data_IF_509696732253
#
_entry.id   IF_509696732253
#
_cell.length_a   1.000
_cell.length_b   1.000
_cell.length_c   1.000
_cell.angle_alpha   90.00
_cell.angle_beta   90.00
_cell.angle_gamma   90.00
#
_symmetry.space_group_name_H-M   'P 1'
#
loop_
_entity.id
_entity.type
_entity.pdbx_description
1 polymer ?
#
# COMPACT_ATOMS: atom_id res chain seq x y z
N UNK A 1 -45.77 62.74 25.59
CA UNK A 1 -45.54 61.39 26.63
C UNK A 1 -45.37 60.64 24.94
N UNK A 2 -45.89 60.81 23.80
CA UNK A 2 -45.65 59.27 23.01
C UNK A 2 -44.18 60.05 21.85
N UNK A 3 -43.96 61.20 22.03
CA UNK A 3 -42.79 61.25 21.38
C UNK A 3 -41.34 60.67 21.97
N UNK A 4 -41.52 60.68 23.47
CA UNK A 4 -40.36 60.36 24.38
C UNK A 4 -40.23 58.48 24.12
N UNK A 5 -41.23 57.62 23.97
CA UNK A 5 -41.42 56.28 23.75
C UNK A 5 -40.85 55.89 22.86
N UNK A 6 -41.56 57.16 21.47
CA UNK A 6 -40.71 56.16 19.94
C UNK A 6 -38.88 56.30 20.20
N UNK A 7 -39.02 57.64 20.43
CA UNK A 7 -37.02 57.86 20.39
C UNK A 7 -36.61 56.61 21.47
N UNK A 8 -37.00 55.97 22.56
CA UNK A 8 -36.25 55.15 23.53
C UNK A 8 -36.38 53.79 22.33
N UNK A 9 -37.71 53.70 21.93
CA UNK A 9 -37.66 52.36 21.03
C UNK A 9 -36.64 52.30 19.56
N UNK A 10 -36.61 53.46 19.27
CA UNK A 10 -35.48 53.30 18.02
C UNK A 10 -33.80 53.51 18.59
N UNK A 11 -33.71 53.45 19.98
CA UNK A 11 -32.49 53.52 20.58
C UNK A 11 -32.07 52.54 21.07
N UNK A 12 -33.10 51.69 21.38
CA UNK A 12 -33.07 50.23 21.69
C UNK A 12 -33.01 49.39 20.76
N UNK A 13 -33.69 49.58 19.56
CA UNK A 13 -33.21 49.10 18.25
C UNK A 13 -32.31 49.16 17.63
N UNK A 14 -31.72 50.57 17.50
CA UNK A 14 -30.25 50.43 17.16
C UNK A 14 -28.97 49.96 18.27
N UNK A 15 -29.58 49.59 19.52
CA UNK A 15 -28.21 49.32 20.14
C UNK A 15 -28.50 47.61 20.21
N UNK A 16 -29.41 46.80 19.36
CA UNK A 16 -29.92 45.52 19.61
C UNK A 16 -28.89 45.25 18.17
N UNK A 17 -29.63 46.46 16.88
CA UNK A 17 -28.65 46.31 15.55
C UNK A 17 -27.31 46.10 15.97
N UNK A 18 -26.56 46.80 16.44
CA UNK A 18 -25.34 47.11 16.49
C UNK A 18 -24.85 46.12 17.60
N UNK A 19 -25.14 45.64 18.65
CA UNK A 19 -24.58 44.27 19.18
C UNK A 19 -24.67 43.18 18.67
N UNK A 20 -25.94 42.86 17.50
CA UNK A 20 -25.84 41.66 16.44
C UNK A 20 -25.05 41.95 15.67
N UNK A 21 -25.17 43.49 15.12
CA UNK A 21 -23.74 43.43 13.95
C UNK A 21 -22.71 42.88 14.38
N UNK A 22 -22.31 43.52 15.34
CA UNK A 22 -20.79 43.20 16.15
C UNK A 22 -20.49 41.82 16.46
N UNK A 23 -21.31 40.88 16.92
CA UNK A 23 -21.50 39.66 17.15
C UNK A 23 -21.19 39.11 15.84
N UNK A 24 -21.79 39.48 15.32
CA UNK A 24 -21.72 38.85 13.66
C UNK A 24 -20.45 38.96 12.95
N UNK A 25 -19.78 40.11 12.89
CA UNK A 25 -18.36 40.83 12.85
C UNK A 25 -17.42 40.09 13.19
N UNK A 26 -17.37 39.50 14.84
CA UNK A 26 -17.19 38.69 15.54
C UNK A 26 -16.31 37.84 15.04
N UNK A 27 -17.53 36.92 15.02
CA UNK A 27 -17.68 35.69 14.53
C UNK A 27 -16.95 35.31 13.30
N UNK A 28 -17.52 36.15 12.08
CA UNK A 28 -16.61 36.19 10.96
C UNK A 28 -15.03 36.80 10.69
N UNK A 29 -14.72 37.39 11.97
CA UNK A 29 -13.58 37.65 11.87
C UNK A 29 -12.67 36.33 12.40
N UNK A 30 -13.57 35.72 13.31
CA UNK A 30 -12.84 34.30 14.20
C UNK A 30 -12.63 33.15 13.22
N UNK A 31 -13.68 33.15 12.32
CA UNK A 31 -13.80 31.79 11.36
C UNK A 31 -12.72 32.81 10.39
N UNK A 32 -12.63 33.58 9.72
CA UNK A 32 -11.69 33.77 8.78
C UNK A 32 -10.24 34.13 9.27
N UNK A 33 -9.55 34.36 10.19
CA UNK A 33 -8.70 33.24 11.00
C UNK A 33 -8.22 32.34 11.46
N UNK A 34 -9.63 31.16 11.80
CA UNK A 34 -8.99 29.90 11.73
C UNK A 34 -8.87 29.09 10.03
N UNK A 35 -9.86 29.94 9.42
CA UNK A 35 -9.72 29.29 7.55
C UNK A 35 -8.51 29.61 7.24
N UNK A 36 -7.86 31.26 7.36
CA UNK A 36 -6.46 30.96 7.12
C UNK A 36 -5.22 30.66 7.93
N UNK A 37 -5.16 29.99 9.30
CA UNK A 37 -4.17 29.01 9.81
C UNK A 37 -4.59 27.92 8.95
N UNK A 38 -5.85 27.36 8.77
CA UNK A 38 -5.81 26.08 8.43
C UNK A 38 -5.67 26.17 6.75
N UNK A 39 -5.40 27.57 6.23
CA UNK A 39 -4.95 27.23 4.60
C UNK A 39 -3.11 27.29 4.58
N UNK A 40 -2.84 28.03 5.85
CA UNK A 40 -1.42 28.03 5.61
C UNK A 40 -0.83 26.37 6.39
N UNK A 41 -1.54 25.79 6.91
CA UNK A 41 -1.14 24.41 7.58
C UNK A 41 -1.30 23.89 6.43
N UNK A 42 -2.57 23.55 5.61
CA UNK A 42 -2.87 23.06 4.43
C UNK A 42 -1.32 22.83 3.17
N UNK A 43 -1.19 24.56 2.82
CA UNK A 43 -0.10 24.65 2.11
C UNK A 43 1.28 23.97 2.68
N UNK A 44 1.65 24.49 3.54
CA UNK A 44 3.32 23.82 4.55
C UNK A 44 3.06 22.23 3.79
N UNK A 45 1.76 21.63 4.07
CA UNK A 45 1.62 19.94 4.05
C UNK A 45 1.83 19.43 2.61
N UNK A 46 1.50 20.36 1.55
CA UNK A 46 1.35 20.41 0.08
C UNK A 46 2.84 20.43 -0.03
N UNK A 47 3.32 21.98 0.40
CA UNK A 47 4.82 21.80 0.14
C UNK A 47 5.68 21.09 0.40
N UNK A 48 5.14 20.21 1.51
CA UNK A 48 6.06 19.00 2.12
C UNK A 48 6.23 17.58 1.38
N UNK A 49 4.80 17.95 0.84
CA UNK A 49 4.48 16.38 0.02
C UNK A 49 5.34 16.54 -1.03
N UNK A 50 5.52 17.92 -1.97
CA UNK A 50 6.11 18.21 -3.55
C UNK A 50 7.30 17.38 -2.82
N UNK A 51 7.63 18.16 -1.91
CA UNK A 51 9.44 17.83 -1.73
C UNK A 51 10.00 16.60 -1.93
N UNK A 52 8.98 15.85 -0.83
CA UNK A 52 9.32 14.08 -0.71
C UNK A 52 8.98 13.48 -1.93
N UNK A 53 7.92 13.99 -2.96
CA UNK A 53 7.89 13.50 -3.88
C UNK A 53 9.07 13.35 -4.68
N UNK A 54 9.64 15.04 -4.76
CA UNK A 54 11.04 15.02 -6.07
C UNK A 54 11.71 13.96 -5.24
N UNK A 55 12.45 14.03 -4.07
CA UNK A 55 13.52 13.29 -3.48
C UNK A 55 13.06 11.49 -4.05
N UNK A 56 11.92 11.33 -4.01
CA UNK A 56 11.64 9.99 -4.45
C UNK A 56 11.59 9.62 -5.89
N UNK A 57 11.08 10.88 -6.83
CA UNK A 57 11.42 10.38 -8.07
C UNK A 57 13.03 10.45 -8.54
N UNK A 58 13.49 11.35 -7.95
CA UNK A 58 14.98 11.48 -8.11
C UNK A 58 15.54 10.18 -7.53
N UNK A 59 15.45 9.37 -6.32
CA UNK A 59 16.15 7.89 -6.12
C UNK A 59 15.23 7.04 -7.08
N UNK A 60 14.23 6.91 -7.57
CA UNK A 60 13.41 6.11 -8.40
C UNK A 60 14.77 6.25 -10.02
N UNK A 61 14.50 8.02 -10.84
CA UNK A 61 15.33 8.22 -11.54
C UNK A 61 16.60 7.10 -11.82
N UNK A 62 17.37 7.26 -10.33
CA UNK A 62 18.55 6.88 -10.65
C UNK A 62 18.43 5.29 -10.78
N UNK A 63 17.43 4.75 -9.18
CA UNK A 63 17.48 3.46 -9.75
C UNK A 63 17.14 2.97 -11.19
N UNK A 64 16.15 3.15 -11.68
CA UNK A 64 15.85 3.19 -13.38
C UNK A 64 16.93 2.88 -14.44
N UNK A 65 17.67 4.05 -13.95
CA UNK A 65 19.07 4.00 -14.66
C UNK A 65 19.63 2.89 -14.61
N UNK A 66 20.01 2.81 -13.07
CA UNK A 66 20.76 1.56 -12.89
C UNK A 66 20.34 0.20 -13.51
N UNK A 67 19.08 0.03 -13.38
CA UNK A 67 18.48 -1.21 -14.24
C UNK A 67 18.67 -0.98 -15.59
N UNK A 68 18.20 0.25 -16.39
CA UNK A 68 18.16 0.04 -17.65
C UNK A 68 19.51 -0.25 -18.49
N UNK A 69 20.71 0.26 -17.49
CA UNK A 69 21.83 -0.40 -17.80
C UNK A 69 21.84 -1.46 -18.00
N UNK A 70 21.28 -2.66 -16.78
CA UNK A 70 21.78 -4.08 -16.43
C UNK A 70 20.57 -4.59 -17.70
N UNK A 71 19.38 -3.88 -18.27
CA UNK A 71 18.54 -4.71 -19.38
C UNK A 71 19.41 -3.97 -20.51
N UNK A 72 20.01 -3.14 -20.66
CA UNK A 72 20.78 -3.03 -22.04
C UNK A 72 21.76 -4.54 -22.27
N UNK A 73 22.65 -4.55 -21.34
CA UNK A 73 23.71 -5.42 -21.40
C UNK A 73 22.97 -6.82 -21.72
N UNK A 74 21.79 -7.03 -20.80
CA UNK A 74 21.35 -7.97 -20.89
C UNK A 74 20.37 -8.43 -21.96
N UNK A 75 20.10 -7.30 -23.69
CA UNK A 75 18.97 -7.37 -24.54
C UNK A 75 20.54 -7.66 -25.53
N UNK A 76 21.09 -6.86 -25.29
CA UNK A 76 22.51 -7.26 -26.19
C UNK A 76 23.61 -8.05 -25.73
N UNK A 77 23.86 -9.11 -25.16
CA UNK A 77 24.55 -10.13 -24.82
C UNK A 77 25.68 -9.71 -25.54
N UNK A 78 26.79 -9.69 -25.12
CA UNK A 78 28.56 -9.59 -25.42
C UNK A 78 28.95 -11.29 -25.57
N UNK A 79 28.30 -11.91 -24.30
CA UNK A 79 28.03 -13.41 -23.89
C UNK A 79 27.38 -14.21 -23.40
N UNK A 80 27.51 -15.55 -23.65
CA UNK A 80 26.44 -16.41 -23.62
C UNK A 80 25.79 -17.00 -21.69
N UNK A 81 26.85 -16.60 -20.95
CA UNK A 81 27.31 -16.36 -19.33
C UNK A 81 27.03 -15.23 -19.35
N UNK A 82 25.47 -15.06 -18.44
CA UNK A 82 25.58 -13.87 -17.43
C UNK A 82 26.10 -13.78 -15.81
N UNK A 83 26.60 -14.04 -15.55
CA UNK A 83 27.46 -14.40 -14.29
C UNK A 83 27.96 -13.24 -13.87
N UNK A 84 28.69 -12.47 -14.71
CA UNK A 84 28.87 -10.61 -14.82
C UNK A 84 28.22 -9.75 -14.56
N UNK A 85 26.70 -9.93 -14.90
CA UNK A 85 26.00 -9.40 -14.80
C UNK A 85 25.04 -9.25 -13.38
N UNK A 86 25.36 -10.58 -12.62
CA UNK A 86 24.96 -10.61 -11.77
C UNK A 86 24.97 -10.02 -10.64
N UNK A 87 26.86 -10.30 -10.51
CA UNK A 87 27.51 -9.06 -9.88
C UNK A 87 26.80 -7.42 -9.50
N UNK A 88 26.86 -6.91 -10.92
CA UNK A 88 26.16 -5.90 -11.23
C UNK A 88 24.61 -5.75 -10.57
N UNK A 89 23.79 -6.33 -10.59
CA UNK A 89 22.15 -6.96 -10.41
C UNK A 89 22.42 -6.57 -8.60
N UNK A 90 23.08 -7.38 -7.93
CA UNK A 90 23.60 -7.16 -6.95
C UNK A 90 23.54 -6.07 -6.52
N UNK A 91 24.64 -5.32 -7.11
CA UNK A 91 24.73 -3.86 -6.54
C UNK A 91 23.29 -3.07 -6.87
N UNK A 92 22.68 -3.41 -8.19
CA UNK A 92 21.61 -2.56 -7.99
C UNK A 92 20.62 -2.98 -6.84
N UNK A 93 20.64 -4.20 -6.51
CA UNK A 93 19.62 -4.80 -5.09
C UNK A 93 20.17 -4.00 -3.79
N UNK A 94 21.78 -3.68 -3.76
CA UNK A 94 21.93 -2.87 -2.43
C UNK A 94 21.31 -1.55 -2.59
N UNK A 95 21.78 -1.20 -3.88
CA UNK A 95 21.30 0.38 -3.88
C UNK A 95 19.72 0.62 -3.34
N UNK A 96 18.58 -0.41 -4.30
CA UNK A 96 17.80 -0.06 -3.87
C UNK A 96 17.67 -0.23 -2.64
N UNK A 97 18.35 -1.18 -1.69
CA UNK A 97 18.11 -1.03 0.49
C UNK A 97 18.82 0.53 0.77
N UNK A 98 19.94 0.85 0.06
CA UNK A 98 19.83 2.07 0.23
C UNK A 98 19.26 3.22 0.52
N UNK A 99 18.40 3.16 -0.64
CA UNK A 99 17.76 4.24 -1.34
C UNK A 99 16.40 4.34 -1.13
N UNK A 100 15.98 3.46 -0.18
CA UNK A 100 14.79 2.95 0.19
C UNK A 100 14.46 2.34 2.00
N UNK A 101 14.14 3.72 2.62
CA UNK A 101 14.55 3.02 4.13
C UNK A 101 13.00 2.28 4.44
N UNK A 102 12.19 1.98 3.46
CA UNK A 102 10.69 1.23 3.41
C UNK A 102 10.90 -0.16 3.51
N UNK A 103 12.15 -0.96 2.87
CA UNK A 103 12.82 -1.83 2.72
C UNK A 103 12.76 -2.41 3.97
N UNK A 104 13.48 -1.43 4.83
CA UNK A 104 13.69 -1.96 6.46
C UNK A 104 12.94 -2.46 7.19
N UNK A 105 11.66 -1.30 6.96
CA UNK A 105 10.25 -0.57 7.84
C UNK A 105 9.68 -1.47 7.52
N UNK A 106 9.23 -2.56 6.84
CA UNK A 106 8.21 -3.35 5.67
C UNK A 106 8.97 -4.53 6.02
N UNK A 107 8.13 -5.04 6.72
CA UNK A 107 8.56 -6.31 6.96
C UNK A 107 8.32 -8.12 4.95
N UNK A 108 7.25 -7.82 4.65
CA UNK A 108 6.97 -7.62 3.62
C UNK A 108 7.86 -7.13 2.61
N UNK A 109 8.17 -5.95 2.11
CA UNK A 109 8.85 -5.85 1.24
C UNK A 109 10.77 -6.08 1.73
N UNK A 110 10.74 -6.23 2.67
CA UNK A 110 11.98 -6.77 3.24
C UNK A 110 12.71 -8.41 3.14
N UNK A 111 11.86 -9.12 3.09
CA UNK A 111 11.52 -10.64 2.71
C UNK A 111 11.27 -10.95 1.14
N UNK A 112 11.03 -9.51 0.36
CA UNK A 112 11.01 -9.50 -1.27
C UNK A 112 12.33 -10.04 -1.61
N UNK A 113 12.93 -8.55 -0.67
CA UNK A 113 14.10 -7.93 -1.27
C UNK A 113 15.21 -9.31 -0.97
N UNK A 114 15.30 -9.67 0.44
CA UNK A 114 16.20 -10.49 0.55
C UNK A 114 15.88 -11.99 -0.14
N UNK A 115 15.17 -12.33 -0.60
CA UNK A 115 14.28 -13.56 -1.28
C UNK A 115 14.81 -13.38 -2.75
N UNK A 116 14.76 -12.30 -3.34
CA UNK A 116 15.73 -11.83 -4.34
C UNK A 116 17.29 -11.58 -4.34
N UNK A 117 17.87 -11.26 -3.36
CA UNK A 117 19.56 -11.21 -3.23
C UNK A 117 19.73 -12.69 -2.91
N UNK A 118 18.61 -13.80 -2.25
CA UNK A 118 19.32 -14.82 -1.83
C UNK A 118 19.59 -16.04 -3.67
N UNK A 119 18.42 -15.26 -4.13
CA UNK A 119 18.64 -15.99 -5.43
C UNK A 119 19.55 -15.43 -6.54
N UNK A 120 20.09 -14.15 -6.24
CA UNK A 120 21.19 -13.50 -7.21
C UNK A 120 22.51 -14.07 -6.74
N UNK A 121 22.81 -14.30 -4.96
CA UNK A 121 24.00 -15.15 -4.73
C UNK A 121 24.39 -16.31 -4.80
N UNK A 122 23.22 -17.04 -4.94
CA UNK A 122 23.03 -18.81 -5.51
C UNK A 122 23.74 -18.78 -7.06
N UNK A 123 23.19 -18.17 -7.70
CA UNK A 123 23.30 -17.63 -9.32
C UNK A 123 24.47 -17.46 -9.44
N UNK A 124 24.85 -16.36 -9.11
CA UNK A 124 26.46 -16.12 -8.60
C UNK A 124 27.15 -17.16 -8.53
N UNK A 125 27.53 -17.93 -7.18
CA UNK A 125 28.09 -19.03 -6.90
C UNK A 125 28.25 -20.06 -7.81
N UNK A 126 27.35 -20.66 -8.41
CA UNK A 126 27.05 -21.21 -9.81
C UNK A 126 28.09 -20.90 -11.10
N UNK A 127 28.28 -19.88 -11.05
CA UNK A 127 29.38 -19.22 -12.30
C UNK A 127 28.94 -19.55 -13.83
N UNK A 128 27.91 -20.05 -13.89
CA UNK A 128 27.09 -20.47 -15.33
C UNK A 128 25.56 -19.94 -15.39
N UNK A 129 25.33 -18.70 -15.53
CA UNK A 129 23.95 -18.04 -15.47
C UNK A 129 23.37 -18.29 -17.01
N UNK A 130 22.52 -18.67 -17.00
CA UNK A 130 21.46 -18.58 -18.22
C UNK A 130 20.88 -17.21 -18.54
N UNK A 131 20.37 -17.00 -19.78
CA UNK A 131 19.80 -16.06 -20.34
C UNK A 131 18.04 -15.86 -19.10
N UNK A 132 17.60 -17.03 -19.17
CA UNK A 132 16.28 -17.36 -18.82
C UNK A 132 16.62 -17.04 -17.14
N UNK A 133 17.40 -17.58 -16.37
CA UNK A 133 17.47 -17.17 -15.14
C UNK A 133 17.88 -15.62 -14.99
N UNK A 134 18.80 -15.09 -15.84
CA UNK A 134 19.44 -13.55 -15.92
C UNK A 134 18.12 -12.78 -15.48
N UNK A 135 16.82 -13.19 -16.50
CA UNK A 135 15.66 -12.55 -17.53
C UNK A 135 14.69 -12.58 -16.24
N UNK A 136 14.88 -13.66 -15.53
CA UNK A 136 13.61 -14.07 -14.57
C UNK A 136 14.33 -13.14 -13.42
N UNK A 137 15.17 -12.55 -13.24
CA UNK A 137 16.01 -12.06 -11.82
C UNK A 137 15.77 -10.52 -12.25
N UNK A 138 15.41 -9.87 -13.58
CA UNK A 138 15.19 -8.99 -14.38
C UNK A 138 13.57 -8.30 -13.74
N UNK A 139 12.81 -9.67 -14.53
CA UNK A 139 12.02 -9.48 -14.11
C UNK A 139 10.83 -9.06 -12.63
N UNK A 140 11.25 -9.91 -12.14
CA UNK A 140 10.84 -9.87 -10.51
C UNK A 140 11.66 -8.51 -9.81
N UNK A 141 12.84 -8.31 -10.63
CA UNK A 141 13.45 -6.76 -9.45
C UNK A 141 12.63 -5.46 -10.25
N UNK A 142 12.57 -5.78 -11.31
CA UNK A 142 11.19 -4.37 -11.83
C UNK A 142 10.11 -4.70 -11.50
N UNK A 143 9.35 -5.52 -11.51
CA UNK A 143 7.98 -5.62 -10.33
C UNK A 143 8.23 -5.21 -8.97
N UNK A 144 9.64 -5.58 -8.40
CA UNK A 144 9.64 -5.11 -6.49
C UNK A 144 10.20 -3.84 -6.86
N UNK A 145 10.79 -3.34 -7.71
CA UNK A 145 11.33 -1.73 -7.70
C UNK A 145 9.56 -0.85 -8.45
N UNK A 146 9.08 -1.19 -9.09
CA UNK A 146 7.65 -1.04 -9.24
C UNK A 146 6.48 -0.15 -8.03
N UNK A 147 6.45 -1.63 -7.30
CA UNK A 147 6.00 -1.87 -6.11
C UNK A 147 6.38 -0.60 -4.60
N UNK A 148 7.90 -0.45 -4.95
CA UNK A 148 8.50 0.01 -3.97
C UNK A 148 8.60 1.72 -3.74
N UNK A 149 8.22 1.73 -5.43
CA UNK A 149 8.05 3.44 -5.80
C UNK A 149 6.58 3.98 -5.70
N UNK A 150 5.76 2.83 -6.01
CA UNK A 150 4.60 3.15 -5.51
C UNK A 150 3.97 3.42 -4.13
N UNK A 151 4.86 2.69 -3.05
CA UNK A 151 4.67 2.48 -1.61
C UNK A 151 5.40 3.47 -1.07
N UNK A 152 6.78 4.13 -1.63
CA UNK A 152 7.40 5.60 -1.33
C UNK A 152 6.55 6.44 -1.33
N UNK A 153 6.16 6.72 -2.51
CA UNK A 153 5.44 7.92 -2.83
C UNK A 153 3.73 8.02 -1.72
N UNK A 154 3.28 6.34 -1.79
CA UNK A 154 2.35 6.59 -0.82
C UNK A 154 2.52 6.82 0.58
N UNK A 155 3.18 6.66 0.99
CA UNK A 155 3.75 6.59 2.27
C UNK A 155 3.87 8.21 2.98
N UNK A 156 3.95 8.99 1.62
CA UNK A 156 3.92 10.95 1.86
C UNK A 156 2.11 10.67 1.67
N UNK A 157 1.31 10.42 1.31
CA UNK A 157 0.15 10.47 1.21
C UNK A 157 -0.34 9.93 2.33
N UNK A 158 0.02 9.31 2.94
CA UNK A 158 -0.88 8.19 4.21
C UNK A 158 -0.40 9.33 5.76
N UNK A 159 0.71 10.11 5.23
CA UNK A 159 1.04 11.57 6.49
C UNK A 159 -0.53 12.27 6.58
N UNK A 160 -1.01 12.26 6.05
CA UNK A 160 -2.70 13.55 5.73
C UNK A 160 -3.24 12.65 5.66
N UNK A 161 -3.66 11.54 4.85
CA UNK A 161 -5.31 10.92 4.26
C UNK A 161 -5.11 9.66 5.67
N UNK A 162 -5.91 9.55 5.94
CA UNK A 162 -7.11 8.18 6.90
C UNK A 162 -7.72 7.11 5.66
N UNK A 163 -7.69 6.19 5.45
CA UNK A 163 -8.76 5.23 4.90
C UNK A 163 -9.70 4.34 5.36
N UNK A 164 -11.03 4.48 5.21
CA UNK A 164 -12.08 4.00 6.25
C UNK A 164 -12.38 2.40 4.77
N UNK A 165 -12.14 1.20 5.45
CA UNK A 165 -12.02 0.50 5.06
C UNK A 165 -13.25 -1.07 5.55
N UNK A 166 -13.65 -1.57 4.85
CA UNK A 166 -14.02 -2.89 5.64
C UNK A 166 -13.56 -4.35 5.07
N UNK A 167 -13.19 -5.10 5.65
CA UNK A 167 -12.89 -6.79 5.87
C UNK A 167 -13.41 -7.35 6.54
N UNK A 168 -13.97 -8.96 5.77
CA UNK A 168 -14.63 -9.97 6.01
C UNK A 168 -13.45 -10.64 6.20
N UNK A 169 -13.69 -12.04 7.06
CA UNK A 169 -12.92 -13.49 7.61
C UNK A 169 -14.20 -14.44 7.50
N UNK A 170 -13.80 -15.10 6.21
CA UNK A 170 -14.70 -16.38 6.19
C UNK A 170 -14.10 -17.42 6.26
N UNK A 171 -14.26 -18.55 7.38
CA UNK A 171 -13.71 -19.57 8.11
C UNK A 171 -14.31 -20.86 7.19
N UNK A 172 -15.03 -20.53 6.22
CA UNK A 172 -15.62 -21.77 5.69
C UNK A 172 -16.38 -22.88 6.60
N UNK A 173 -16.69 -22.68 7.35
CA UNK A 173 -16.98 -23.29 8.39
C UNK A 173 -18.50 -22.94 8.82
N UNK A 174 -18.92 -22.03 8.28
CA UNK A 174 -19.91 -21.19 8.47
C UNK A 174 -19.78 -19.87 9.55
N UNK A 175 -18.53 -19.61 9.89
CA UNK A 175 -18.27 -18.97 10.61
C UNK A 175 -17.48 -17.48 9.99
N UNK A 176 -18.23 -16.17 10.35
CA UNK A 176 -17.93 -15.31 9.08
C UNK A 176 -17.77 -13.83 10.72
N UNK A 177 -16.71 -13.06 10.17
CA UNK A 177 -16.38 -12.09 11.05
C UNK A 177 -15.84 -11.01 10.13
N UNK A 178 -16.78 -9.94 10.56
CA UNK A 178 -16.76 -8.42 9.79
C UNK A 178 -15.79 -7.23 10.48
N UNK A 179 -15.00 -6.58 9.99
CA UNK A 179 -14.42 -5.78 10.38
C UNK A 179 -14.20 -4.55 9.63
N UNK A 180 -16.00 -3.26 9.89
CA UNK A 180 -16.22 -2.30 9.51
C UNK A 180 -15.63 -1.44 9.92
N UNK A 181 -15.82 -0.18 8.50
CA UNK A 181 -15.03 1.12 9.01
C UNK A 181 -13.51 0.50 9.74
N UNK A 182 -12.82 0.06 9.19
CA UNK A 182 -11.49 -0.23 9.53
C UNK A 182 -10.60 0.98 9.49
N UNK A 183 -10.00 2.01 10.03
CA UNK A 183 -9.11 2.74 9.90
C UNK A 183 -7.60 2.47 9.51
N UNK A 184 -7.69 2.59 7.81
CA UNK A 184 -5.66 2.55 7.88
C UNK A 184 -5.39 3.74 7.58
N UNK A 185 -4.08 4.09 7.40
CA UNK A 185 -3.35 4.92 7.00
C UNK A 185 -3.31 5.30 5.29
N UNK A 186 -3.92 5.19 4.81
CA UNK A 186 -3.77 5.44 3.00
C UNK A 186 -1.99 5.29 2.87
N UNK A 187 -2.16 4.32 1.63
CA UNK A 187 -1.00 3.07 1.47
C UNK A 187 -0.94 2.30 1.89
N UNK A 188 -1.87 1.41 3.10
CA UNK A 188 -2.03 0.64 3.62
C UNK A 188 -2.14 -0.62 2.73
N UNK A 189 -1.59 -2.15 2.47
CA UNK A 189 -2.04 -3.00 1.67
C UNK A 189 -2.58 -3.75 2.35
N UNK A 190 -3.49 -4.71 2.16
CA UNK A 190 -4.31 -5.57 2.23
C UNK A 190 -3.75 -6.38 3.15
N UNK A 191 -2.12 -6.82 2.67
CA UNK A 191 -1.48 -7.75 4.00
C UNK A 191 -1.48 -7.30 4.78
N UNK A 192 -1.38 -5.70 5.38
CA UNK A 192 -1.40 -5.30 6.60
C UNK A 192 -2.34 -4.95 7.35
N UNK A 193 -3.43 -4.69 6.43
CA UNK A 193 -5.23 -4.23 7.05
C UNK A 193 -5.37 -5.57 7.35
N UNK A 194 -5.12 -7.23 7.20
CA UNK A 194 -5.21 -8.44 7.59
C UNK A 194 -4.12 -8.60 8.69
N UNK A 195 -2.99 -7.94 8.74
CA UNK A 195 -2.34 -8.11 10.20
C UNK A 195 -3.10 -7.18 11.29
N UNK A 196 -3.61 -6.64 10.83
CA UNK A 196 -4.45 -5.44 12.01
C UNK A 196 -5.49 -5.95 12.57
N UNK A 197 -6.26 -6.89 12.11
CA UNK A 197 -7.91 -7.66 12.42
C UNK A 197 -7.41 -8.43 12.86
N UNK A 198 -6.67 -9.76 12.08
CA UNK A 198 -6.25 -10.78 12.50
C UNK A 198 -4.77 -11.13 12.62
N UNK A 199 -4.44 -12.50 13.37
CA UNK A 199 -3.38 -13.13 13.86
C UNK A 199 -3.44 -13.87 12.24
N UNK A 200 -1.56 -13.95 11.81
CA UNK A 200 -1.47 -14.55 10.71
C UNK A 200 -0.44 -15.25 10.82
N UNK A 201 -0.32 -16.28 10.23
CA UNK A 201 1.04 -17.23 9.11
C UNK A 201 1.48 -17.15 8.18
N UNK A 202 2.02 -16.57 7.19
CA UNK A 202 2.53 -16.56 5.96
C UNK A 202 3.61 -17.15 5.29
N UNK A 203 3.81 -17.29 4.27
CA UNK A 203 5.22 -17.57 3.28
C UNK A 203 5.42 -16.91 2.57
N UNK A 204 6.58 -16.81 2.00
CA UNK A 204 7.30 -16.03 0.53
C UNK A 204 6.48 -17.07 -0.42
N UNK A 205 5.96 -16.68 -1.11
CA UNK A 205 5.73 -17.50 -2.56
C UNK A 205 5.80 -16.72 -3.37
N UNK A 206 6.41 -17.42 -4.67
CA UNK A 206 7.03 -16.17 -6.30
C UNK A 206 5.99 -16.17 -6.94
N UNK A 207 4.52 -17.47 -6.78
CA UNK A 207 3.68 -17.24 -7.82
C UNK A 207 2.61 -16.28 -7.71
N UNK A 208 2.91 -15.47 -6.14
CA UNK A 208 2.09 -14.51 -5.87
C UNK A 208 2.35 -13.21 -6.73
N UNK A 209 3.13 -13.33 -7.43
CA UNK A 209 3.26 -11.75 -8.15
C UNK A 209 2.12 -11.30 -8.70
N UNK A 210 2.28 -10.08 -8.93
CA UNK A 210 3.09 -8.64 -8.41
C UNK A 210 2.46 -9.01 -6.90
N UNK A 211 3.68 -8.81 -5.95
CA UNK A 211 3.50 -8.97 -4.54
C UNK A 211 4.15 -10.53 -4.02
N UNK A 212 4.63 -11.00 -3.13
CA UNK A 212 5.04 -12.31 -3.11
C UNK A 212 4.57 -12.70 -1.68
N UNK A 213 3.66 -12.38 -0.77
CA UNK A 213 3.22 -12.82 0.52
C UNK A 213 1.84 -13.71 0.33
N UNK A 214 1.94 -14.87 0.86
CA UNK A 214 0.61 -15.99 0.60
C UNK A 214 0.75 -16.03 2.31
N UNK A 215 -0.45 -15.78 2.56
CA UNK A 215 -1.21 -16.19 3.89
C UNK A 215 -1.74 -17.61 4.16
N UNK A 216 -1.20 -18.51 5.16
CA UNK A 216 -1.36 -19.55 5.07
C UNK A 216 -2.12 -20.21 6.43
N UNK A 217 -1.82 -19.18 7.09
CA UNK A 217 -3.44 -19.34 8.30
C UNK A 217 -4.18 -17.64 8.78
N UNK A 218 -5.08 -17.64 8.92
CA UNK A 218 -5.91 -16.52 9.77
C UNK A 218 -6.49 -17.24 11.19
N UNK A 219 -5.50 -16.50 12.13
CA UNK A 219 -6.29 -16.84 13.54
C UNK A 219 -6.04 -18.17 13.91
N UNK A 220 -6.77 -19.19 14.18
CA UNK A 220 -6.50 -21.15 14.00
C UNK A 220 -6.70 -21.75 13.21
N UNK A 221 -6.82 -21.15 12.11
CA UNK A 221 -7.47 -22.00 11.22
C UNK A 221 -6.55 -21.90 9.99
N UNK A 222 -5.65 -22.73 9.69
CA UNK A 222 -4.85 -23.17 8.68
C UNK A 222 -5.04 -23.74 7.84
N UNK A 223 -4.60 -23.81 6.43
CA UNK A 223 -4.53 -24.18 5.02
C UNK A 223 -4.24 -25.34 5.17
N UNK A 224 -4.29 -26.85 4.75
CA UNK A 224 -3.88 -27.81 4.77
C UNK A 224 -4.02 -28.44 2.76
N UNK A 225 -3.04 -29.49 3.05
CA UNK A 225 -2.80 -30.62 1.89
C UNK A 225 -3.53 -31.49 2.22
N UNK A 226 -4.06 -32.14 1.84
CA UNK A 226 -4.16 -33.90 1.94
C UNK A 226 -3.40 -35.06 1.47
N UNK A 227 -1.81 -35.32 2.05
CA UNK A 227 -1.14 -36.06 1.58
C UNK A 227 -1.17 -37.54 1.29
N UNK A 228 -1.84 -37.72 1.94
CA UNK A 228 -2.66 -39.43 2.18
C UNK A 228 -3.68 -39.70 1.05
N UNK A 229 -4.59 -38.69 0.10
CA UNK A 229 -5.03 -39.25 -1.11
C UNK A 229 -4.13 -38.19 -2.42
N UNK A 230 -2.50 -38.31 -1.82
CA UNK A 230 -2.01 -37.81 -2.79
C UNK A 230 -1.71 -36.38 -3.86
N UNK A 231 -2.49 -35.68 -2.63
CA UNK A 231 -2.60 -33.92 -3.19
C UNK A 231 -3.69 -33.43 -3.80
N UNK A 232 -4.44 -34.48 -3.86
CA UNK A 232 -5.95 -34.44 -4.66
C UNK A 232 -6.79 -33.35 -3.97
N UNK A 233 -6.58 -33.14 -2.68
CA UNK A 233 -7.92 -31.86 -2.15
C UNK A 233 -6.43 -31.18 -1.23
N UNK A 234 -7.60 -30.08 -0.49
CA UNK A 234 -6.86 -28.99 0.84
C UNK A 234 -7.87 -28.07 0.89
N UNK A 235 -7.20 -27.14 1.29
CA UNK A 235 -8.57 -25.86 1.99
C UNK A 235 -6.94 -24.88 2.06
N UNK A 236 -7.48 -23.91 0.80
CA UNK A 236 -6.61 -22.40 1.19
C UNK A 236 -6.91 -21.06 1.14
N UNK A 237 -6.51 -20.26 1.95
CA UNK A 237 -6.92 -18.82 2.44
C UNK A 237 -6.61 -18.35 0.83
N UNK A 238 -8.33 -17.59 0.13
CA UNK A 238 -8.39 -16.81 -0.92
C UNK A 238 -8.49 -15.82 -0.52
N UNK A 239 -8.41 -14.71 -1.37
CA UNK A 239 -9.16 -13.28 -1.11
C UNK A 239 -9.74 -12.30 -2.38
N UNK A 240 -10.81 -11.56 -1.89
CA UNK A 240 -11.73 -11.20 -3.00
C UNK A 240 -11.30 -9.40 -2.64
N UNK A 241 -12.17 -8.68 -3.59
CA UNK A 241 -12.46 -7.23 -3.55
C UNK A 241 -13.78 -7.30 -3.95
N UNK A 242 -14.71 -6.61 -3.45
CA UNK A 242 -16.36 -6.23 -3.88
C UNK A 242 -15.64 -5.12 -4.87
N UNK A 243 -16.29 -5.51 -5.92
CA UNK A 243 -16.52 -4.79 -7.06
C UNK A 243 -17.61 -3.67 -7.44
N UNK A 244 -17.59 -2.27 -6.96
CA UNK A 244 -18.51 -1.51 -7.13
C UNK A 244 -19.72 -1.66 -7.99
N UNK A 245 -19.14 -1.79 -9.13
CA UNK A 245 -19.28 -1.26 -10.87
C UNK A 245 -20.56 -2.60 -11.20
N UNK A 246 -19.46 -3.75 -11.04
CA UNK A 246 -19.95 -4.76 -11.47
C UNK A 246 -21.00 -5.50 -10.22
N UNK A 247 -20.92 -5.46 -8.84
CA UNK A 247 -21.50 -5.45 -7.75
C UNK A 247 -21.75 -7.17 -7.21
N UNK A 248 -20.12 -7.46 -7.36
CA UNK A 248 -19.86 -8.49 -7.65
C UNK A 248 -18.48 -9.08 -6.65
N UNK A 249 -17.79 -10.08 -6.15
CA UNK A 249 -16.76 -10.52 -5.61
C UNK A 249 -15.80 -10.98 -6.71
N UNK A 250 -14.51 -9.94 -7.03
CA UNK A 250 -13.44 -11.04 -7.83
C UNK A 250 -12.38 -11.18 -6.71
N UNK A 251 -12.34 -11.93 -7.69
CA UNK A 251 -10.55 -12.57 -6.94
C UNK A 251 -9.58 -11.93 -6.98
N UNK A 252 -8.77 -12.15 -6.30
CA UNK A 252 -8.08 -11.15 -6.28
C UNK A 252 -6.46 -11.40 -6.86
N UNK A 253 -6.34 -10.33 -8.02
CA UNK A 253 -5.09 -10.60 -8.94
C UNK A 253 -3.63 -11.14 -8.78
N UNK A 254 -3.11 -10.00 -7.29
CA UNK A 254 -2.05 -10.69 -6.96
C UNK A 254 -1.80 -10.72 -5.62
N UNK A 255 -0.31 -10.89 -5.07
CA UNK A 255 -0.41 -11.16 -3.60
C UNK A 255 -0.95 -9.92 -2.62
N UNK A 256 -1.20 -10.36 -1.76
CA UNK A 256 -2.50 -9.09 -0.74
C UNK A 256 -1.54 -8.70 0.02
N UNK A 257 -0.01 -8.39 -0.37
CA UNK A 257 0.84 -7.16 -0.16
C UNK A 257 0.79 -6.47 -1.46
N UNK A 258 0.73 -6.39 -2.43
CA UNK A 258 1.41 -5.69 -3.51
C UNK A 258 -0.51 -5.23 -3.67
N UNK A 259 -1.54 -5.50 -3.26
CA UNK A 259 -3.00 -4.76 -3.31
C UNK A 259 -3.11 -3.79 -1.91
N UNK A 260 -2.78 -2.96 -2.74
CA UNK A 260 -3.22 -1.59 -1.86
C UNK A 260 -4.26 -0.99 -1.84
N UNK A 261 -4.64 -0.61 -0.18
CA UNK A 261 -6.44 -0.22 -0.02
C UNK A 261 -6.54 1.05 -1.00
N UNK A 262 -7.84 0.93 -0.61
CA UNK A 262 -9.01 2.13 -1.42
C UNK A 262 -9.85 3.07 -0.73
N UNK A 263 -9.96 3.75 -0.18
CA UNK A 263 -11.35 4.32 0.53
C UNK A 263 -12.46 3.84 0.13
N UNK A 264 -13.45 3.17 1.38
CA UNK A 264 -14.45 2.82 1.35
C UNK A 264 -14.02 1.05 0.38
N UNK A 265 -13.07 1.04 0.12
CA UNK A 265 -12.85 -0.84 -0.30
C UNK A 265 -13.54 -1.58 0.99
N UNK A 266 -13.95 -2.47 -0.10
CA UNK A 266 -14.31 -3.94 0.69
C UNK A 266 -13.73 -5.21 0.60
N UNK A 267 -12.88 -5.60 1.59
CA UNK A 267 -12.35 -6.83 0.74
C UNK A 267 -12.82 -8.50 1.67
N UNK A 268 -12.17 -9.21 1.49
CA UNK A 268 -12.89 -10.52 1.90
C UNK A 268 -11.86 -11.64 1.70
N UNK A 269 -11.36 -12.04 3.06
CA UNK A 269 -10.59 -13.85 3.27
C UNK A 269 -11.92 -14.91 3.39
N UNK A 270 -11.54 -15.57 2.58
CA UNK A 270 -12.21 -17.13 2.11
C UNK A 270 -11.41 -18.11 2.32
N UNK A 271 -11.98 -19.25 3.47
CA UNK A 271 -11.63 -20.29 3.79
C UNK A 271 -11.61 -21.38 2.55
N UNK A 272 -11.13 -22.09 1.12
CA UNK A 272 -12.02 -22.74 0.13
C UNK A 272 -11.05 -24.00 0.11
N UNK A 273 -12.34 -24.94 0.19
CA UNK A 273 -11.50 -26.17 -0.02
C UNK A 273 -11.55 -26.27 -1.90
N UNK A 274 -10.70 -27.11 -1.64
CA UNK A 274 -10.30 -27.85 -3.68
C UNK A 274 -10.30 -29.09 -3.28
N UNK A 275 -10.33 -29.46 -4.61
CA UNK A 275 -10.30 -31.05 -5.19
C UNK A 275 -10.24 -31.21 -6.32
N UNK A 276 -8.73 -31.58 -6.86
CA UNK A 276 -8.07 -32.25 -8.08
C UNK A 276 -8.69 -33.58 -8.76
N UNK A 277 -8.81 -33.69 -9.50
CA UNK A 277 -9.98 -34.63 -10.09
C UNK A 277 -8.38 -36.20 -10.37
#
# INVERSE_FOLDING_TARGET
MVEKRVFLFATLAMFVWAVLASSIAGYLYLQNIISNEQIAENQQSLSSMATTYNEAIAKYNQLLSDYSILQGNYTFPQNSNFTLLTGSFLNLLNNMKGNFSLIIDQKDLNETHYALQNKTLMLLGRGNVTREEFGELLDESYEFLSLLTIRELSRTISKVISLTVNICINYGNGTVEWHNKTVMPASSSLFQLTQKVATITRVYDALMKPGHIRITSINNQAEYTNYGIGYSEGAAWLWYYWDDNKQEWVFGPVGCDAWMLRDGGTYKWSFEHWHWP
#
